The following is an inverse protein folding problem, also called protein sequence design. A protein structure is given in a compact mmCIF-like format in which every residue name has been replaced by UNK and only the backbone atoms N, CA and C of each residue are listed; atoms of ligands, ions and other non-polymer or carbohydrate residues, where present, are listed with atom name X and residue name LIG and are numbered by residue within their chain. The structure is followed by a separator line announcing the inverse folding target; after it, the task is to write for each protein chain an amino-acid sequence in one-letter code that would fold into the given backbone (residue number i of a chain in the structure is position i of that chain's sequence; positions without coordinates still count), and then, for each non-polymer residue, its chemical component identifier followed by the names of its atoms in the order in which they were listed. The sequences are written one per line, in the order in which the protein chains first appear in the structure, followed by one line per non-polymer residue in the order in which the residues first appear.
data_IF_412301772188
#
_entry.id   IF_412301772188
#
_cell.length_a   1.000
_cell.length_b   1.000
_cell.length_c   1.000
_cell.angle_alpha   90.00
_cell.angle_beta   90.00
_cell.angle_gamma   90.00
#
_symmetry.space_group_name_H-M   'P 1'
#
loop_
_entity.id
_entity.type
_entity.pdbx_description
1 polymer ?
#
# COMPACT_ATOMS: atom_id res chain seq x y z
N UNK A 1 -8.36 11.27 8.85
CA UNK A 1 -6.84 11.62 9.75
C UNK A 1 -5.92 11.12 8.77
N UNK A 2 -4.60 11.96 8.77
CA UNK A 2 -3.33 11.88 8.32
C UNK A 2 -3.01 10.37 8.97
N UNK A 3 -2.76 9.49 8.80
CA UNK A 3 -1.65 7.82 9.63
C UNK A 3 -0.53 8.27 9.28
N UNK A 4 0.40 7.67 9.89
CA UNK A 4 2.11 7.99 9.95
C UNK A 4 2.16 6.48 8.79
N UNK A 5 3.17 6.54 8.02
CA UNK A 5 3.59 5.77 7.38
C UNK A 5 4.86 4.90 7.71
N UNK A 6 4.78 3.84 7.54
CA UNK A 6 5.44 2.89 8.33
C UNK A 6 6.74 2.74 7.65
N UNK A 7 8.20 3.30 7.44
CA UNK A 7 9.83 3.04 6.61
C UNK A 7 10.39 1.78 7.11
N UNK A 8 11.05 1.30 5.64
CA UNK A 8 11.39 0.51 5.77
C UNK A 8 13.15 0.52 6.61
N UNK A 9 13.15 -0.35 7.27
CA UNK A 9 12.93 -1.90 7.49
C UNK A 9 11.76 -1.91 8.30
N UNK A 10 10.67 -1.47 8.93
CA UNK A 10 9.85 -1.87 9.74
C UNK A 10 9.10 -3.20 9.35
N UNK A 11 9.24 -4.11 10.53
CA UNK A 11 9.17 -5.53 10.53
C UNK A 11 7.33 -5.66 10.06
N UNK A 12 6.82 -5.18 10.63
CA UNK A 12 5.31 -4.82 9.59
C UNK A 12 4.67 -4.34 8.33
N UNK A 13 6.00 -4.10 7.52
CA UNK A 13 5.60 -4.24 5.64
C UNK A 13 6.35 -5.60 5.20
N UNK A 14 7.29 -6.73 5.93
CA UNK A 14 7.28 -7.95 5.34
C UNK A 14 6.17 -8.85 5.98
N UNK A 15 5.05 -8.79 6.78
CA UNK A 15 4.12 -8.93 6.94
C UNK A 15 3.19 -9.74 5.77
N UNK A 16 2.28 -10.65 5.98
CA UNK A 16 1.30 -11.04 4.93
C UNK A 16 0.49 -10.45 5.46
N UNK A 17 -0.76 -9.14 5.01
CA UNK A 17 -2.17 -8.99 4.82
C UNK A 17 -3.26 -10.06 5.51
N UNK A 18 -4.23 -10.39 6.22
CA UNK A 18 -5.12 -10.79 6.48
C UNK A 18 -6.15 -10.16 5.30
N UNK A 19 -7.14 -11.22 5.04
CA UNK A 19 -8.40 -10.37 4.04
C UNK A 19 -9.11 -10.31 5.12
N UNK A 20 -9.92 -8.75 4.92
CA UNK A 20 -11.12 -8.20 5.20
C UNK A 20 -12.11 -9.17 5.84
N UNK A 21 -13.14 -9.65 7.08
CA UNK A 21 -14.31 -10.53 6.49
C UNK A 21 -15.27 -9.67 5.92
N UNK A 22 -16.34 -10.60 5.03
CA UNK A 22 -16.84 -10.06 4.12
C UNK A 22 -17.71 -8.86 5.37
N UNK A 23 -18.58 -9.69 6.06
CA UNK A 23 -19.04 -9.07 6.92
C UNK A 23 -18.85 -7.55 7.69
N UNK A 24 -17.56 -7.55 7.41
CA UNK A 24 -16.80 -6.34 8.03
C UNK A 24 -16.54 -5.09 7.35
N UNK A 25 -16.35 -5.44 5.86
CA UNK A 25 -16.23 -4.32 4.93
C UNK A 25 -16.99 -2.93 4.78
N UNK A 26 -18.15 -3.15 5.50
CA UNK A 26 -19.27 -1.84 5.65
C UNK A 26 -19.16 -1.51 7.26
N UNK A 27 -18.38 -1.98 8.09
CA UNK A 27 -18.07 -1.35 9.69
C UNK A 27 -17.42 -0.32 9.20
N UNK A 28 -17.84 0.55 10.35
CA UNK A 28 -17.21 1.98 10.78
C UNK A 28 -15.84 2.07 10.90
N UNK A 29 -15.33 1.19 11.58
CA UNK A 29 -13.64 0.93 11.73
C UNK A 29 -13.16 0.67 10.38
N UNK A 30 -13.66 0.16 9.45
CA UNK A 30 -12.65 -0.39 7.97
C UNK A 30 -13.14 0.63 7.34
N UNK A 31 -14.54 1.60 7.34
CA UNK A 31 -14.94 2.49 6.46
C UNK A 31 -14.07 3.95 6.66
N UNK A 32 -13.71 4.39 8.03
CA UNK A 32 -12.54 4.84 8.79
C UNK A 32 -11.69 4.67 8.38
N UNK A 33 -10.73 3.83 8.10
CA UNK A 33 -9.74 3.16 7.99
C UNK A 33 -9.31 3.51 6.29
N UNK A 34 -10.68 3.05 5.48
CA UNK A 34 -10.36 3.75 4.48
C UNK A 34 -9.97 5.00 3.91
N UNK A 35 -11.17 5.94 4.45
CA UNK A 35 -11.01 7.40 4.27
C UNK A 35 -9.90 8.00 5.44
N UNK A 36 -8.71 7.44 6.27
CA UNK A 36 -7.65 7.87 6.65
C UNK A 36 -6.27 8.06 5.77
N UNK A 37 -6.57 6.48 5.20
CA UNK A 37 -5.52 6.30 4.07
C UNK A 37 -5.71 6.85 3.03
N UNK A 38 -7.03 7.13 2.45
CA UNK A 38 -7.10 7.88 1.24
C UNK A 38 -6.68 9.33 1.17
N UNK A 39 -7.04 10.52 2.39
CA UNK A 39 -5.94 11.60 2.80
C UNK A 39 -4.76 11.33 2.89
N UNK A 40 -4.19 10.16 3.61
CA UNK A 40 -3.00 9.99 3.86
C UNK A 40 -1.89 9.44 2.33
N UNK A 41 -2.74 8.91 1.70
CA UNK A 41 -2.04 9.06 0.13
C UNK A 41 -2.10 10.21 -0.10
N UNK A 42 -2.88 10.78 -0.21
CA UNK A 42 -2.87 12.68 -1.02
C UNK A 42 -2.19 13.34 -0.20
N UNK A 43 -1.81 13.44 0.95
CA UNK A 43 -1.06 14.30 1.83
C UNK A 43 0.47 13.55 1.86
N UNK A 44 0.92 12.46 1.02
CA UNK A 44 2.17 11.80 1.12
C UNK A 44 2.42 12.35 -0.66
N UNK A 45 1.74 12.76 -1.29
CA UNK A 45 1.79 12.79 -2.91
C UNK A 45 1.88 11.66 -3.72
N UNK A 46 1.40 10.59 -2.97
CA UNK A 46 1.00 9.23 -3.52
C UNK A 46 0.15 9.23 -4.63
N UNK A 47 0.26 8.13 -5.57
CA UNK A 47 -0.23 7.00 -6.19
C UNK A 47 -1.14 6.05 -5.78
N UNK A 48 -0.28 5.19 -5.04
CA UNK A 48 -1.03 4.06 -4.15
C UNK A 48 -0.39 3.97 -2.66
N UNK A 49 -1.32 3.70 -1.58
CA UNK A 49 -0.66 3.09 -0.52
C UNK A 49 -1.52 1.86 -0.41
N UNK A 50 -1.22 0.82 0.26
CA UNK A 50 -1.70 -0.22 0.69
C UNK A 50 -1.55 -0.32 2.48
N UNK A 51 -2.44 -1.06 3.36
CA UNK A 51 -3.06 -1.05 4.70
C UNK A 51 -1.67 -1.03 5.60
N UNK A 52 -0.86 -1.90 5.39
CA UNK A 52 0.22 -2.42 5.84
C UNK A 52 0.93 -1.42 6.27
N UNK A 53 1.37 -0.36 5.25
CA UNK A 53 2.12 0.92 5.21
C UNK A 53 1.72 1.71 6.11
N UNK A 54 0.50 1.69 6.91
CA UNK A 54 0.32 2.46 7.79
C UNK A 54 -0.17 2.05 9.11
N UNK A 55 0.37 0.54 9.12
CA UNK A 55 0.28 -0.01 10.33
C UNK A 55 -0.90 -1.52 10.10
N UNK A 56 -1.77 -1.23 9.52
CA UNK A 56 -2.81 -2.51 9.45
C UNK A 56 -2.36 -3.58 8.50
N UNK A 57 -3.00 -4.93 8.84
CA UNK A 57 -2.23 -5.83 8.20
C UNK A 57 -3.52 -6.56 7.72
N UNK A 58 -4.52 -5.47 7.12
CA UNK A 58 -5.47 -5.82 6.26
C UNK A 58 -5.30 -5.77 5.19
N UNK A 59 -6.08 -6.55 3.89
CA UNK A 59 -5.74 -6.64 2.61
C UNK A 59 -6.78 -5.44 1.87
N UNK A 60 -5.80 -4.63 2.24
CA UNK A 60 -6.90 -3.19 1.97
C UNK A 60 -5.64 -2.41 0.80
N UNK A 61 -6.08 -1.70 -0.47
CA UNK A 61 -5.00 -1.15 -0.84
C UNK A 61 -6.14 0.38 -2.10
N UNK A 62 -5.29 1.29 -1.77
CA UNK A 62 -5.90 2.50 -2.80
C UNK A 62 -4.82 2.73 -4.02
N UNK A 63 -5.44 3.12 -5.29
CA UNK A 63 -4.65 3.45 -6.32
C UNK A 63 -5.35 4.64 -7.01
N UNK A 64 -4.90 5.72 -7.50
CA UNK A 64 -5.60 6.85 -8.06
C UNK A 64 -4.24 7.32 -8.71
N UNK A 65 -4.05 6.68 -10.34
CA UNK A 65 -3.40 7.67 -10.71
C UNK A 65 -3.70 8.42 -12.20
N UNK A 66 -3.38 9.12 -12.51
CA UNK A 66 -3.09 10.20 -13.47
C UNK A 66 -3.83 9.51 -14.94
N UNK A 67 -4.76 10.28 -15.27
CA UNK A 67 -5.22 9.35 -16.55
C UNK A 67 -4.41 9.73 -17.43
N UNK A 68 -4.41 8.87 -18.80
CA UNK A 68 -3.89 8.79 -19.81
C UNK A 68 -3.53 10.03 -20.61
N UNK A 69 -3.87 11.34 -20.15
CA UNK A 69 -4.14 12.26 -20.58
C UNK A 69 -4.46 13.29 -19.47
N UNK A 70 -3.90 14.60 -20.19
CA UNK A 70 -4.36 15.45 -18.96
C UNK A 70 -5.95 15.63 -19.05
N UNK A 71 -6.82 15.53 -19.27
CA UNK A 71 -8.12 15.51 -19.64
C UNK A 71 -8.74 14.93 -19.43
N UNK A 72 -8.34 13.41 -18.99
CA UNK A 72 -8.83 12.49 -17.89
C UNK A 72 -9.10 12.73 -16.77
N UNK A 73 -9.81 12.74 -15.72
CA UNK A 73 -9.92 12.61 -14.41
C UNK A 73 -9.25 11.68 -13.66
N UNK A 74 -8.90 11.76 -12.27
CA UNK A 74 -7.80 10.57 -12.04
C UNK A 74 -9.02 9.71 -11.24
N UNK A 75 -9.05 8.63 -11.49
CA UNK A 75 -10.30 7.89 -10.23
C UNK A 75 -9.50 7.02 -9.36
N UNK A 76 -9.89 7.52 -8.27
CA UNK A 76 -9.44 6.66 -7.03
C UNK A 76 -9.89 5.19 -7.16
N UNK A 77 -9.59 4.24 -6.74
CA UNK A 77 -9.66 2.56 -6.40
C UNK A 77 -9.27 2.14 -5.23
N UNK A 78 -10.48 1.99 -4.66
CA UNK A 78 -10.19 1.62 -3.25
C UNK A 78 -10.82 -0.07 -3.31
N UNK A 79 -9.76 -0.98 -2.71
CA UNK A 79 -9.80 -2.49 -3.66
C UNK A 79 -9.71 -3.24 -2.31
N UNK A 80 -10.42 -3.97 -1.61
CA UNK A 80 -10.55 -4.68 -0.40
C UNK A 80 -10.69 -6.21 -0.79
N UNK A 81 -9.66 -6.97 -0.03
CA UNK A 81 -8.99 -8.74 -0.43
C UNK A 81 -9.01 -8.57 -2.44
N UNK A 82 -7.81 -7.46 -2.50
CA UNK A 82 -7.67 -7.78 -4.06
C UNK A 82 -6.91 -9.25 -4.19
N UNK A 83 -6.82 -9.52 -5.62
CA UNK A 83 -6.46 -11.26 -5.78
C UNK A 83 -6.42 -11.04 -7.32
N UNK A 84 -4.97 -10.89 -8.05
CA UNK A 84 -4.60 -11.29 -9.26
C UNK A 84 -4.95 -12.49 -9.92
N UNK A 85 -5.91 -12.37 -10.67
CA UNK A 85 -6.41 -13.41 -11.41
C UNK A 85 -6.25 -13.61 -12.72
N UNK A 86 -5.72 -13.00 -13.39
CA UNK A 86 -4.76 -13.38 -14.88
C UNK A 86 -3.75 -11.87 -14.87
N UNK A 87 -2.77 -12.66 -15.45
CA UNK A 87 -1.88 -11.45 -15.97
C UNK A 87 -0.92 -11.58 -17.24
N UNK A 88 -0.49 -10.53 -17.93
CA UNK A 88 0.24 -10.90 -19.49
C UNK A 88 1.62 -9.81 -19.19
N UNK A 89 2.58 -10.70 -19.20
CA UNK A 89 3.80 -10.41 -19.45
C UNK A 89 4.67 -10.46 -20.91
N UNK A 90 4.57 -9.47 -21.97
CA UNK A 90 5.28 -9.62 -23.31
C UNK A 90 6.86 -9.58 -22.71
N UNK A 91 7.20 -10.19 -24.08
CA UNK A 91 8.67 -10.30 -24.75
C UNK A 91 9.28 -9.69 -24.79
N UNK A 92 10.17 -8.53 -24.04
CA UNK A 92 10.85 -7.35 -23.87
C UNK A 92 10.47 -6.60 -23.01
N UNK A 93 9.53 -6.30 -22.40
CA UNK A 93 8.85 -5.51 -21.05
C UNK A 93 10.25 -5.21 -20.65
N UNK A 94 10.36 -3.90 -20.40
CA UNK A 94 11.55 -3.29 -19.26
C UNK A 94 11.68 -2.77 -18.27
N UNK A 95 12.24 -3.09 -17.15
CA UNK A 95 11.94 -3.00 -16.05
C UNK A 95 11.90 -1.28 -16.10
N UNK A 96 11.11 -0.49 -15.43
CA UNK A 96 10.49 0.57 -15.31
C UNK A 96 10.49 1.47 -13.79
N UNK A 97 11.34 2.33 -13.45
CA UNK A 97 11.95 3.06 -12.43
C UNK A 97 10.36 3.90 -11.57
N UNK A 98 10.31 2.92 -9.99
CA UNK A 98 9.36 3.23 -9.20
C UNK A 98 9.93 3.10 -8.55
N UNK A 99 8.90 4.32 -7.18
CA UNK A 99 9.17 4.57 -5.59
C UNK A 99 8.39 4.09 -4.90
N UNK A 100 8.83 4.31 -3.58
CA UNK A 100 7.44 3.57 -2.59
C UNK A 100 7.64 4.60 -1.46
N UNK A 101 6.41 4.94 -1.05
CA UNK A 101 5.88 5.87 0.50
C UNK A 101 6.94 5.13 1.50
N UNK A 102 7.03 3.73 1.46
CA UNK A 102 7.53 3.39 3.17
C UNK A 102 9.15 3.26 2.65
N UNK A 103 9.65 3.97 1.22
CA UNK A 103 11.42 4.02 0.71
C UNK A 103 11.72 4.89 -0.08
N UNK A 104 11.52 6.16 1.33
CA UNK A 104 11.26 7.59 0.50
C UNK A 104 12.84 7.81 -0.21
N UNK A 105 13.12 8.12 -1.66
CA UNK A 105 14.01 8.91 -1.92
C UNK A 105 14.99 7.40 -2.71
N UNK A 106 14.13 6.54 -2.31
CA UNK A 106 14.91 5.38 -3.27
C UNK A 106 14.12 4.81 -4.29
N UNK A 107 14.48 4.95 -5.65
CA UNK A 107 13.86 4.70 -7.06
C UNK A 107 14.55 3.63 -7.67
N UNK A 108 13.99 2.21 -7.83
CA UNK A 108 14.31 0.98 -8.39
C UNK A 108 13.99 1.25 -10.09
N UNK A 109 14.53 0.27 -10.85
CA UNK A 109 13.73 -0.74 -11.80
C UNK A 109 13.20 -1.99 -11.63
N UNK A 110 11.88 -1.62 -11.55
CA UNK A 110 11.15 -2.95 -11.42
C UNK A 110 10.70 -3.57 -12.57
N UNK A 111 10.63 -4.78 -13.28
CA UNK A 111 9.50 -6.10 -14.12
C UNK A 111 8.38 -5.92 -13.28
N UNK A 112 7.06 -5.41 -14.39
CA UNK A 112 6.00 -5.37 -13.72
C UNK A 112 5.62 -6.43 -15.16
N UNK A 113 4.25 -7.00 -14.72
CA UNK A 113 3.27 -7.07 -15.47
C UNK A 113 2.60 -5.65 -16.65
N UNK A 114 2.72 -6.42 -18.19
CA UNK A 114 2.07 -5.25 -19.07
C UNK A 114 0.47 -4.94 -18.94
N UNK A 115 -0.17 -6.08 -18.29
CA UNK A 115 -1.29 -6.38 -17.84
C UNK A 115 -1.61 -6.79 -17.01
N UNK A 116 -2.53 -6.66 -15.61
CA UNK A 116 -3.41 -7.79 -14.86
C UNK A 116 -4.84 -7.46 -14.80
N UNK A 117 -5.43 -8.64 -14.29
CA UNK A 117 -7.04 -8.81 -14.22
C UNK A 117 -6.76 -8.64 -12.60
N UNK A 118 -8.03 -8.34 -12.05
CA UNK A 118 -7.88 -8.22 -10.56
C UNK A 118 -9.14 -8.48 -9.66
N UNK A 119 -9.37 -8.73 -9.08
CA UNK A 119 -10.47 -9.33 -8.34
C UNK A 119 -10.87 -8.72 -6.67
N UNK A 120 -11.14 -8.16 -6.56
CA UNK A 120 -11.51 -7.48 -5.36
C UNK A 120 -12.96 -7.25 -4.75
N UNK A 121 -13.35 -6.91 -3.41
CA UNK A 121 -14.74 -6.10 -2.94
C UNK A 121 -14.38 -4.57 -3.11
N UNK A 122 -15.28 -3.99 -3.58
CA UNK A 122 -15.41 -2.33 -3.78
C UNK A 122 -15.94 -2.28 -2.12
N UNK A 123 -15.57 -0.54 -1.71
CA UNK A 123 -15.88 0.05 -0.87
C UNK A 123 -17.45 -0.42 0.06
N UNK A 124 -18.31 -0.52 -1.08
CA UNK A 124 -19.77 -0.86 -0.56
C UNK A 124 -19.74 -2.91 -0.23
N UNK A 125 -18.86 -3.28 -0.52
CA UNK A 125 -18.73 -5.16 -0.18
C UNK A 125 -19.31 -5.64 -1.05
N UNK A 126 -19.34 -4.71 -3.01
CA UNK A 126 -19.58 -5.86 -3.78
C UNK A 126 -18.39 -6.24 -4.43
N UNK A 127 -18.41 -7.77 -5.29
CA UNK A 127 -17.14 -8.03 -5.74
C UNK A 127 -17.03 -7.29 -7.54
N UNK A 128 -16.17 -7.29 -7.43
CA UNK A 128 -16.09 -6.59 -8.82
C UNK A 128 -14.63 -7.30 -9.28
N UNK A 129 -14.18 -7.17 -10.71
CA UNK A 129 -13.11 -7.20 -11.24
C UNK A 129 -12.98 -5.94 -12.13
N UNK A 130 -11.59 -6.01 -12.01
CA UNK A 130 -10.98 -5.02 -12.96
C UNK A 130 -10.20 -5.41 -14.39
N UNK A 131 -9.90 -4.66 -15.14
CA UNK A 131 -8.09 -4.96 -16.83
C UNK A 131 -8.03 -3.67 -15.43
N UNK A 132 -6.53 -3.95 -15.76
CA UNK A 132 -5.11 -2.72 -15.54
C UNK A 132 -4.17 -3.06 -16.67
N UNK A 133 -3.78 -1.70 -17.48
CA UNK A 133 -2.52 -1.95 -18.05
C UNK A 133 -1.34 -0.78 -17.57
N UNK A 134 -0.77 -0.13 -18.13
CA UNK A 134 0.48 0.72 -17.92
C UNK A 134 0.58 0.93 -16.57
N UNK A 135 0.10 2.33 -16.26
CA UNK A 135 0.69 2.80 -14.70
C UNK A 135 0.06 2.10 -13.74
N UNK A 136 -1.59 2.43 -14.35
CA UNK A 136 -2.24 1.71 -13.63
C UNK A 136 -1.63 0.14 -12.88
N UNK A 137 -1.98 -0.87 -13.84
CA UNK A 137 -1.62 -2.05 -13.73
C UNK A 137 -0.16 -2.34 -12.75
N UNK A 138 0.57 -1.11 -12.71
CA UNK A 138 2.06 -0.85 -12.13
C UNK A 138 1.84 -1.12 -10.78
N UNK A 139 1.15 0.42 -10.65
CA UNK A 139 0.84 0.60 -9.25
C UNK A 139 -0.13 0.02 -8.62
N UNK A 140 -1.32 -0.67 -8.93
CA UNK A 140 -2.38 -2.44 -8.47
C UNK A 140 -1.00 -3.35 -8.36
N UNK A 141 -0.17 -3.85 -9.18
CA UNK A 141 0.71 -4.80 -8.46
C UNK A 141 1.47 -4.26 -7.09
N UNK A 142 2.06 -3.09 -7.52
CA UNK A 142 2.90 -3.04 -6.39
C UNK A 142 2.07 -2.67 -5.43
N UNK A 143 1.09 -2.20 -5.33
CA UNK A 143 0.62 -2.51 -3.39
C UNK A 143 -0.11 -3.39 -3.39
N UNK A 144 -0.47 -4.65 -4.25
CA UNK A 144 -1.17 -5.88 -4.03
C UNK A 144 0.52 -6.76 -3.47
N UNK A 145 1.44 -6.50 -3.67
CA UNK A 145 3.09 -6.99 -3.40
C UNK A 145 3.07 -6.74 -1.90
N UNK A 146 2.76 -5.32 -1.81
CA UNK A 146 2.62 -4.95 0.26
C UNK A 146 2.14 -5.74 0.73
N UNK A 147 0.90 -6.54 0.40
CA UNK A 147 -0.31 -7.10 0.95
C UNK A 147 0.48 -8.70 1.32
N UNK A 148 1.77 -9.04 0.57
CA UNK A 148 2.25 -9.95 0.71
C UNK A 148 3.66 -9.96 1.06
N UNK A 149 3.89 -8.55 2.00
CA UNK A 149 5.65 -8.45 2.64
C UNK A 149 6.38 -8.30 1.55
N UNK A 150 6.01 -7.93 0.53
CA UNK A 150 7.08 -7.46 -0.71
C UNK A 150 7.05 -6.13 -0.73
N UNK A 151 8.37 -5.65 -0.95
CA UNK A 151 8.50 -4.33 -1.23
C UNK A 151 9.63 -4.37 -2.44
N UNK A 152 9.69 -2.96 -3.19
CA UNK A 152 10.62 -2.77 -4.09
C UNK A 152 12.00 -3.61 -4.14
N UNK A 153 12.25 -2.98 -2.96
CA UNK A 153 14.19 -3.47 -2.46
C UNK A 153 13.83 -5.33 -2.29
N UNK A 154 12.74 -6.07 -2.29
CA UNK A 154 13.06 -7.35 -2.69
C UNK A 154 13.10 -7.91 -3.77
N UNK A 155 12.74 -6.92 -4.85
CA UNK A 155 13.03 -6.87 -6.64
C UNK A 155 14.34 -6.99 -6.88
N UNK A 156 14.83 -6.26 -6.24
CA UNK A 156 16.21 -5.92 -7.38
C UNK A 156 17.91 -6.35 -6.37
N UNK A 157 18.65 -6.17 -7.45
CA UNK A 157 19.83 -6.93 -7.10
C UNK A 157 20.14 -6.69 -5.11
N UNK A 158 20.70 -7.78 -4.35
CA UNK A 158 21.13 -7.55 -2.76
C UNK A 158 22.37 -6.53 -3.22
N UNK A 159 22.99 -5.73 -3.84
CA UNK A 159 24.28 -4.22 -3.90
C UNK A 159 23.09 -3.46 -3.57
N UNK A 160 21.92 -3.73 -5.40
CA UNK A 160 21.18 -2.20 -4.96
C UNK A 160 19.94 -2.11 -3.33
N UNK A 161 19.86 -3.15 -3.18
CA UNK A 161 19.02 -3.19 -1.56
C UNK A 161 19.70 -2.46 -0.26
N UNK A 162 20.89 -2.94 -0.92
CA UNK A 162 22.32 -2.66 0.22
C UNK A 162 22.28 -1.14 0.07
N UNK A 163 22.76 -0.48 -1.28
CA UNK A 163 22.55 1.15 -1.52
C UNK A 163 20.89 1.89 -1.12
N UNK A 164 20.38 1.00 -1.23
CA UNK A 164 18.99 2.11 -0.75
C UNK A 164 18.61 1.68 0.64
N UNK A 165 18.86 0.75 0.98
CA UNK A 165 19.38 1.05 2.33
C UNK A 165 20.19 1.95 3.13
N UNK A 166 21.34 1.64 2.80
CA UNK A 166 22.16 3.41 3.04
C UNK A 166 21.74 4.09 3.03
N UNK A 167 21.43 4.62 1.97
CA UNK A 167 20.49 5.71 1.12
C UNK A 167 19.07 6.83 2.24
N UNK A 168 18.49 5.60 2.72
CA UNK A 168 17.15 5.84 3.47
C UNK A 168 17.99 6.54 4.88
N UNK A 169 19.38 5.81 5.57
CA UNK A 169 19.97 5.68 6.67
C UNK A 169 20.27 6.92 6.81
N UNK A 170 21.23 7.70 5.85
CA UNK A 170 21.63 8.98 5.86
C UNK A 170 20.80 9.98 4.99
N UNK A 171 19.65 10.08 4.73
CA UNK A 171 19.06 10.66 4.30
C UNK A 171 18.12 11.95 5.32
N UNK A 172 18.39 11.20 6.42
CA UNK A 172 17.37 11.66 7.54
C UNK A 172 16.10 11.96 7.39
N UNK A 173 15.58 11.24 6.60
CA UNK A 173 14.47 11.51 5.61
C UNK A 173 13.31 11.86 7.23
N UNK A 174 12.66 13.29 7.14
CA UNK A 174 11.82 13.26 8.30
C UNK A 174 10.85 12.49 7.94
N UNK A 175 10.68 11.18 8.99
CA UNK A 175 9.49 10.78 9.11
C UNK A 175 8.42 11.35 8.97
N UNK A 176 7.56 11.56 8.21
CA UNK A 176 6.47 12.44 7.98
C UNK A 176 6.41 14.18 8.91
N UNK A 177 8.06 14.32 8.99
CA UNK A 177 8.15 15.30 10.05
C UNK A 177 8.26 16.62 9.58
N UNK A 178 7.50 16.81 8.52
CA UNK A 178 7.79 18.55 7.86
C UNK A 178 7.09 19.51 8.63
N UNK A 179 6.17 18.80 9.32
CA UNK A 179 5.34 19.85 9.75
C UNK A 179 5.03 18.96 11.31
N UNK A 180 4.93 18.41 11.53
CA UNK A 180 4.87 17.52 13.26
C UNK A 180 5.83 16.90 13.51
N UNK A 181 6.49 18.04 14.97
CA UNK A 181 7.39 17.41 16.17
C UNK A 181 7.47 16.08 16.64
N UNK A 182 7.67 15.27 16.64
CA UNK A 182 7.45 14.05 17.79
C UNK A 182 7.17 14.50 18.97
N UNK A 183 6.71 15.82 19.37
CA UNK A 183 6.22 16.29 20.31
C UNK A 183 4.63 16.52 20.17
N UNK A 184 4.24 16.67 18.96
CA UNK A 184 3.06 17.12 18.71
C UNK A 184 2.16 16.20 17.82
N UNK A 185 2.42 14.93 17.94
CA UNK A 185 1.59 13.67 17.53
C UNK A 185 1.84 12.59 18.67
N UNK A 186 0.57 13.05 19.43
CA UNK A 186 0.42 11.16 20.33
C UNK A 186 -0.27 10.52 19.83
N UNK A 187 -0.13 10.41 19.02
CA UNK A 187 0.17 8.81 17.99
C UNK A 187 1.17 8.14 17.50
N UNK A 188 2.23 9.18 18.10
CA UNK A 188 3.37 8.13 17.82
C UNK A 188 4.04 7.75 18.45
N UNK A 189 3.39 7.57 20.01
CA UNK A 189 3.84 7.30 21.09
C UNK A 189 2.18 6.07 21.78
N UNK A 190 1.63 6.17 21.07
CA UNK A 190 0.62 4.86 21.33
C UNK A 190 1.10 3.91 20.10
N UNK A 191 2.01 3.03 21.04
CA UNK A 191 2.23 1.47 20.72
C UNK A 191 0.99 0.93 20.03
N UNK A 192 1.09 0.47 18.79
CA UNK A 192 -0.16 -0.06 18.22
C UNK A 192 -0.24 -1.52 19.38
N UNK A 193 -1.60 -1.40 19.72
CA UNK A 193 -1.57 -1.88 20.91
C UNK A 193 -1.52 -3.48 19.98
N UNK A 194 -1.17 -4.64 21.28
CA UNK A 194 0.00 -5.76 20.77
C UNK A 194 -1.03 -6.95 19.70
N UNK A 195 -0.10 -7.51 18.88
CA UNK A 195 -1.47 -7.92 18.18
C UNK A 195 -2.51 -8.17 17.92
N UNK A 196 -3.05 -8.81 19.27
CA UNK A 196 -4.15 -9.74 19.35
C UNK A 196 -5.66 -8.10 19.21
N UNK A 197 -5.03 -7.53 19.09
CA UNK A 197 -5.65 -5.74 19.91
C UNK A 197 -5.82 -5.51 17.76
N UNK A 198 -4.98 -5.74 17.57
CA UNK A 198 -5.09 -4.65 15.88
C UNK A 198 -5.71 -5.60 14.77
N UNK A 199 -6.11 -6.61 15.04
CA UNK A 199 -7.44 -7.61 14.82
C UNK A 199 -8.71 -6.57 15.17
N UNK A 200 -9.01 -6.09 14.67
CA UNK A 200 -10.52 -5.25 14.54
C UNK A 200 -11.67 -5.88 14.48
N UNK A 201 -10.97 -7.06 13.96
CA UNK A 201 -11.54 -8.05 13.62
C UNK A 201 -11.08 -9.51 14.34
N UNK A 202 -11.81 -9.82 15.60
CA UNK A 202 -12.04 -10.66 16.30
C UNK A 202 -12.82 -11.41 15.78
N UNK A 203 -12.63 -12.85 15.09
CA UNK A 203 -13.44 -14.01 15.04
C UNK A 203 -14.45 -13.56 16.30
N UNK A 204 -15.61 -14.43 15.63
CA UNK A 204 -16.91 -14.14 16.64
C UNK A 204 -16.06 -15.21 17.69
N UNK A 205 -16.69 -15.06 18.82
CA UNK A 205 -16.79 -16.24 20.12
C UNK A 205 -17.40 -17.39 19.44
N UNK A 206 -16.98 -18.55 20.08
CA UNK A 206 -17.68 -19.77 19.75
C UNK A 206 -18.49 -19.45 20.88
N UNK A 207 -19.96 -19.60 20.54
CA UNK A 207 -21.17 -20.22 21.43
C UNK A 207 -21.70 -21.52 20.80
#
# INVERSE_FOLDING_TARGET
MILPIRLYPHVGLQQKSLPVPLDQINSDPVQQLIDDMIETMYSAFGIGLAAVQVGFLHRIIMVDVPGANARQPTKLHVLINPEIVATLTSTGNSPQREGCLSIPGVYEAVARPDYIKVRFYDRGGELREMEADGLLCRALDHEIEHLEGISVLDKVSRLKRNLGTKAMKVAKYPTTRSRYSRSDNPLVERALPPMSERLFLSSPANE
#
